data_IF_446304266912
#
_entry.id   IF_446304266912
#
_cell.length_a   1.000
_cell.length_b   1.000
_cell.length_c   1.000
_cell.angle_alpha   90.00
_cell.angle_beta   90.00
_cell.angle_gamma   90.00
#
_symmetry.space_group_name_H-M   'P 1'
#
loop_
_entity.id
_entity.type
_entity.pdbx_description
1 polymer ?
#
# COMPACT_ATOMS: atom_id res chain seq x y z
N UNK A 1 38.31 -8.41 -12.04
CA UNK A 1 37.70 -6.90 -11.96
C UNK A 1 37.71 -6.71 -10.52
N UNK A 2 37.12 -5.44 -10.11
CA UNK A 2 37.12 -5.42 -8.86
C UNK A 2 35.30 -5.41 -8.50
N UNK A 3 34.61 -5.37 -6.87
CA UNK A 3 33.84 -5.69 -6.89
C UNK A 3 33.19 -4.15 -7.00
N UNK A 4 31.40 -4.37 -7.64
CA UNK A 4 30.60 -2.97 -7.73
C UNK A 4 29.54 -3.26 -7.49
N UNK A 5 28.77 -2.15 -6.68
CA UNK A 5 27.37 -2.52 -5.92
C UNK A 5 26.37 -2.48 -7.60
N UNK A 6 25.42 -3.00 -7.22
CA UNK A 6 24.20 -2.87 -8.27
C UNK A 6 23.55 -1.82 -8.11
N UNK A 7 23.02 -1.88 -8.81
CA UNK A 7 21.84 -0.25 -9.31
C UNK A 7 20.42 -0.09 -8.20
N UNK A 8 20.82 0.99 -7.82
CA UNK A 8 19.57 1.18 -7.10
C UNK A 8 18.20 1.56 -7.94
N UNK A 9 17.05 1.00 -7.65
CA UNK A 9 15.73 0.95 -8.27
C UNK A 9 14.73 1.61 -7.34
N UNK A 10 13.73 2.36 -8.55
CA UNK A 10 12.96 3.42 -7.79
C UNK A 10 11.90 3.27 -8.73
N UNK A 11 10.28 2.86 -7.99
CA UNK A 11 9.04 2.84 -8.48
C UNK A 11 7.95 3.19 -7.97
N UNK A 12 7.05 3.88 -8.45
CA UNK A 12 5.53 3.98 -7.33
C UNK A 12 5.00 2.47 -7.58
N UNK A 13 3.97 2.25 -6.42
CA UNK A 13 3.30 1.24 -6.27
C UNK A 13 1.96 1.94 -5.42
N UNK A 14 1.25 1.62 -6.02
CA UNK A 14 0.01 1.67 -6.15
C UNK A 14 -0.87 0.41 -4.71
N UNK A 15 -1.05 1.45 -3.72
CA UNK A 15 -1.64 0.51 -2.47
C UNK A 15 -3.34 0.58 -1.84
N UNK A 16 -3.88 -0.54 -1.88
CA UNK A 16 -5.41 -0.22 -1.17
C UNK A 16 -5.37 0.96 0.13
N UNK A 17 -6.15 1.21 -0.16
CA UNK A 17 -6.26 2.43 1.32
C UNK A 17 -6.53 1.99 2.62
N UNK A 18 -7.04 0.79 2.69
CA UNK A 18 -7.21 0.02 3.78
C UNK A 18 -5.55 -0.73 4.05
N UNK A 19 -4.79 -0.95 3.10
CA UNK A 19 -3.37 -1.31 3.39
C UNK A 19 -2.69 -0.54 4.11
N UNK A 20 -2.67 0.94 3.58
CA UNK A 20 -2.25 2.31 4.23
C UNK A 20 -2.75 2.37 4.92
N UNK A 21 -3.54 2.57 5.29
CA UNK A 21 -4.65 2.95 6.90
C UNK A 21 -4.27 2.45 8.12
N UNK A 22 -4.37 0.54 7.98
CA UNK A 22 -4.25 -0.72 9.08
C UNK A 22 -2.91 -0.89 8.86
N UNK A 23 -1.80 -1.16 8.02
CA UNK A 23 -0.35 -1.88 7.58
C UNK A 23 -1.24 -3.13 6.91
N UNK A 24 0.09 -3.86 6.61
CA UNK A 24 -0.18 -5.11 5.52
C UNK A 24 0.54 -5.29 4.58
N UNK A 25 0.69 -6.61 3.81
CA UNK A 25 1.48 -7.37 3.07
C UNK A 25 0.88 -7.16 1.77
N UNK A 26 1.84 -6.84 0.82
CA UNK A 26 1.09 -6.34 -0.35
C UNK A 26 2.88 -7.49 -1.53
N UNK A 27 2.08 -7.82 -2.56
CA UNK A 27 3.14 -8.97 -3.54
C UNK A 27 3.01 -7.81 -4.51
N UNK A 28 4.38 -7.30 -4.59
CA UNK A 28 5.00 -6.56 -5.69
C UNK A 28 6.04 -7.11 -6.64
N UNK A 29 5.62 -7.21 -7.60
CA UNK A 29 6.35 -7.96 -8.94
C UNK A 29 6.86 -6.93 -9.94
N UNK A 30 8.88 -6.80 -9.99
CA UNK A 30 9.53 -5.92 -10.31
C UNK A 30 10.64 -6.26 -11.35
N UNK A 31 10.89 -5.50 -12.88
CA UNK A 31 12.19 -6.39 -13.49
C UNK A 31 13.56 -5.44 -12.69
N UNK A 32 14.40 -6.74 -12.21
CA UNK A 32 15.74 -6.44 -12.00
C UNK A 32 16.78 -6.83 -12.75
N UNK A 33 18.29 -6.90 -12.92
CA UNK A 33 19.49 -7.04 -12.68
C UNK A 33 19.37 -8.19 -12.07
N UNK A 34 19.71 -9.65 -12.46
CA UNK A 34 20.07 -10.69 -11.68
C UNK A 34 21.54 -11.35 -11.51
N UNK A 35 21.75 -12.13 -11.21
CA UNK A 35 23.22 -13.08 -11.81
C UNK A 35 22.53 -14.20 -12.79
N UNK A 36 23.04 -14.19 -13.71
CA UNK A 36 22.51 -15.18 -14.97
C UNK A 36 22.63 -16.75 -14.18
N UNK A 37 21.83 -17.46 -13.94
CA UNK A 37 21.63 -18.74 -13.19
C UNK A 37 22.96 -19.98 -14.10
N UNK A 38 22.92 -19.91 -15.41
CA UNK A 38 23.48 -20.62 -16.07
C UNK A 38 24.74 -20.64 -16.43
N UNK A 39 25.68 -19.41 -15.50
CA UNK A 39 27.08 -19.28 -15.52
C UNK A 39 26.98 -18.55 -14.63
N UNK A 40 26.11 -18.70 -13.25
CA UNK A 40 26.74 -18.55 -11.90
C UNK A 40 27.33 -17.02 -11.83
N UNK A 41 26.53 -16.40 -12.69
CA UNK A 41 27.58 -14.82 -12.56
C UNK A 41 29.04 -14.54 -13.26
N UNK A 42 29.57 -16.10 -13.47
CA UNK A 42 30.81 -15.54 -14.42
C UNK A 42 30.98 -15.16 -15.37
N UNK A 43 29.67 -15.24 -16.87
CA UNK A 43 29.90 -14.81 -18.11
C UNK A 43 30.10 -15.82 -18.95
N UNK A 44 30.40 -16.81 -18.58
CA UNK A 44 31.57 -17.95 -19.50
C UNK A 44 30.81 -19.75 -19.05
N UNK A 45 30.86 -20.40 -20.10
CA UNK A 45 30.44 -21.91 -19.80
C UNK A 45 31.65 -22.60 -20.29
N UNK A 46 32.46 -22.81 -19.29
CA UNK A 46 33.54 -23.44 -19.89
C UNK A 46 34.64 -22.26 -20.69
N UNK A 47 35.11 -22.82 -21.57
CA UNK A 47 35.69 -21.69 -22.60
C UNK A 47 34.94 -20.97 -23.57
N UNK A 48 33.65 -20.98 -23.38
CA UNK A 48 32.89 -20.19 -24.43
C UNK A 48 32.04 -18.97 -23.48
N UNK A 49 31.90 -18.30 -24.52
CA UNK A 49 30.78 -17.22 -23.36
C UNK A 49 29.25 -17.97 -23.34
N UNK A 50 28.88 -17.36 -22.47
CA UNK A 50 27.32 -18.07 -21.98
C UNK A 50 26.69 -17.32 -22.88
N UNK A 51 25.69 -18.45 -23.22
CA UNK A 51 24.95 -18.28 -24.19
C UNK A 51 23.15 -17.53 -23.81
N UNK A 52 23.30 -17.46 -22.43
CA UNK A 52 21.98 -16.37 -21.74
C UNK A 52 22.78 -15.08 -21.89
N UNK A 53 23.34 -14.82 -20.98
CA UNK A 53 23.95 -13.36 -20.80
C UNK A 53 25.05 -12.99 -21.99
N UNK A 54 25.29 -13.88 -22.76
CA UNK A 54 26.24 -13.42 -23.89
C UNK A 54 27.64 -12.27 -22.54
N UNK A 55 28.33 -13.30 -22.00
CA UNK A 55 29.74 -12.11 -21.32
C UNK A 55 29.14 -11.47 -20.13
N UNK A 56 27.94 -10.79 -20.09
CA UNK A 56 27.33 -9.75 -19.53
C UNK A 56 27.26 -10.26 -18.17
N UNK A 57 27.08 -11.85 -17.26
CA UNK A 57 27.27 -12.04 -16.18
C UNK A 57 25.65 -11.70 -15.57
N UNK A 58 24.95 -10.81 -15.56
CA UNK A 58 23.69 -10.53 -15.44
C UNK A 58 22.52 -10.60 -16.38
N UNK A 59 21.65 -10.92 -15.92
CA UNK A 59 20.28 -10.88 -16.66
C UNK A 59 19.08 -10.37 -16.26
N UNK A 60 17.94 -9.73 -16.90
CA UNK A 60 16.84 -9.10 -16.13
C UNK A 60 15.72 -10.31 -16.05
N UNK A 61 15.15 -10.44 -14.94
CA UNK A 61 13.86 -11.01 -13.98
C UNK A 61 13.17 -10.47 -13.74
N UNK A 62 11.93 -10.61 -13.90
CA UNK A 62 10.64 -10.25 -12.85
C UNK A 62 11.14 -11.04 -11.81
N UNK A 63 10.88 -10.32 -10.65
CA UNK A 63 10.93 -10.58 -9.01
C UNK A 63 9.74 -10.36 -8.50
N UNK A 64 9.50 -11.21 -7.44
CA UNK A 64 7.76 -11.23 -6.52
C UNK A 64 8.40 -11.04 -5.29
N UNK A 65 7.86 -9.77 -4.78
CA UNK A 65 8.58 -9.79 -3.05
C UNK A 65 6.95 -9.15 -2.46
N UNK A 66 7.06 -9.87 -1.37
CA UNK A 66 5.95 -9.81 -0.17
C UNK A 66 6.78 -8.26 0.56
N UNK A 67 5.93 -7.13 0.14
CA UNK A 67 6.44 -5.67 0.87
C UNK A 67 5.21 -5.62 2.16
N UNK A 68 5.94 -5.68 3.02
CA UNK A 68 5.55 -5.09 4.53
C UNK A 68 5.36 -3.83 4.62
N UNK A 69 3.77 -3.34 4.62
CA UNK A 69 3.43 -1.77 4.45
C UNK A 69 3.26 -1.64 5.88
N UNK A 70 3.79 -0.15 6.58
CA UNK A 70 3.43 -0.39 7.68
C UNK A 70 2.03 0.33 7.91
N UNK A 71 1.58 -0.23 8.79
CA UNK A 71 0.11 1.03 9.60
C UNK A 71 -0.04 2.63 9.84
N UNK A 72 -0.74 3.55 8.60
CA UNK A 72 -0.83 4.93 9.60
C UNK A 72 0.14 4.98 8.13
N UNK A 73 0.89 4.80 7.14
CA UNK A 73 1.18 5.14 6.36
C UNK A 73 1.19 6.39 5.51
N UNK A 74 1.88 7.31 5.31
CA UNK A 74 1.48 8.88 4.82
C UNK A 74 1.45 8.40 3.37
N UNK A 75 0.25 8.80 2.38
CA UNK A 75 0.82 8.87 0.84
C UNK A 75 2.63 9.63 0.66
N UNK A 76 2.63 9.18 -0.19
CA UNK A 76 4.04 9.29 -1.26
C UNK A 76 5.32 9.33 -0.10
N UNK A 77 4.85 8.41 0.50
CA UNK A 77 6.04 7.63 1.63
C UNK A 77 6.95 6.85 0.91
N UNK A 78 8.22 6.99 0.92
CA UNK A 78 9.14 5.68 0.03
C UNK A 78 10.00 4.47 0.99
N UNK A 79 9.52 3.94 0.84
CA UNK A 79 9.83 2.79 1.83
C UNK A 79 11.16 2.59 0.93
N UNK A 80 12.27 1.93 1.72
CA UNK A 80 13.34 1.54 1.17
C UNK A 80 14.34 -0.13 2.00
N UNK A 81 13.73 -1.22 0.50
CA UNK A 81 14.34 -2.58 0.94
C UNK A 81 15.15 -2.63 0.07
N UNK A 82 16.63 -3.28 1.21
CA UNK A 82 17.81 -3.12 0.71
C UNK A 82 18.01 -4.49 0.40
N UNK A 83 19.49 -4.65 -0.84
CA UNK A 83 19.53 -5.54 -1.40
C UNK A 83 18.44 -5.93 -2.15
N UNK A 84 17.20 -5.30 -2.29
CA UNK A 84 16.45 -5.59 -3.19
C UNK A 84 16.50 -4.78 -4.51
N UNK A 85 18.03 -4.19 -5.10
CA UNK A 85 17.75 -3.36 -6.43
C UNK A 85 18.58 -4.28 -7.04
N UNK A 86 18.78 -4.31 -8.07
CA UNK A 86 19.51 -4.92 -9.07
C UNK A 86 21.06 -5.34 -8.52
N UNK A 87 21.53 -6.74 -8.75
CA UNK A 87 22.03 -7.40 -8.58
C UNK A 87 24.22 -6.81 -8.72
N UNK A 88 24.76 -6.79 -8.12
CA UNK A 88 26.09 -6.18 -7.95
C UNK A 88 27.18 -7.41 -9.03
N UNK A 89 28.33 -6.64 -9.44
CA UNK A 89 29.09 -7.43 -10.22
C UNK A 89 30.79 -7.91 -9.01
N UNK A 90 31.21 -8.63 -10.01
CA UNK A 90 32.46 -9.15 -8.66
C UNK A 90 32.16 -9.44 -7.46
N UNK A 91 30.95 -9.69 -6.66
CA UNK A 91 31.11 -10.14 -5.45
C UNK A 91 30.66 -8.70 -4.85
N UNK A 92 30.45 -7.49 -5.66
CA UNK A 92 29.75 -6.33 -5.12
C UNK A 92 28.49 -6.71 -4.42
N UNK A 93 27.94 -6.06 -3.66
CA UNK A 93 26.43 -5.85 -3.07
C UNK A 93 25.31 -5.76 -3.94
N UNK A 94 24.09 -6.38 -3.75
CA UNK A 94 22.77 -5.37 -4.54
C UNK A 94 22.44 -4.17 -4.05
N UNK A 95 22.04 -3.61 -4.72
CA UNK A 95 21.25 -2.29 -4.68
C UNK A 95 20.44 -2.15 -3.65
N UNK A 96 19.19 -1.11 -3.59
CA UNK A 96 18.37 -1.01 -2.47
C UNK A 96 17.65 -0.68 -3.76
N UNK A 97 16.02 -1.38 -3.42
CA UNK A 97 14.94 -0.83 -3.99
C UNK A 97 14.31 0.28 -3.11
N UNK A 98 13.50 1.52 -3.85
CA UNK A 98 12.83 2.37 -3.17
C UNK A 98 11.43 2.38 -3.72
N UNK A 99 10.20 2.18 -2.87
CA UNK A 99 8.75 1.88 -3.41
C UNK A 99 8.74 3.46 -2.59
N UNK A 100 7.95 4.18 -3.36
CA UNK A 100 6.98 4.95 -3.36
C UNK A 100 5.99 4.74 -3.23
N UNK A 101 4.74 4.84 -1.94
CA UNK A 101 3.88 4.45 -1.76
C UNK A 101 3.06 5.21 -2.46
N UNK A 102 1.46 5.00 -3.34
CA UNK A 102 0.80 5.85 -3.85
C UNK A 102 -0.95 5.21 -3.56
N UNK A 103 -1.95 5.97 -2.78
CA UNK A 103 -2.69 5.35 -1.93
C UNK A 103 -3.61 5.28 -3.07
N UNK A 104 -4.30 4.50 -3.27
CA UNK A 104 -5.73 4.28 -4.04
C UNK A 104 -6.59 4.97 -3.90
N UNK A 105 -7.58 5.90 -4.68
CA UNK A 105 -8.73 6.00 -4.26
C UNK A 105 -9.73 4.73 -3.92
N UNK A 106 -10.68 5.32 -3.00
CA UNK A 106 -11.33 4.30 -2.48
C UNK A 106 -13.04 4.91 -3.05
N UNK A 107 -13.89 3.80 -3.22
CA UNK A 107 -15.09 4.66 -3.84
C UNK A 107 -16.14 4.92 -2.61
N UNK A 108 -16.02 4.09 -1.49
CA UNK A 108 -16.38 4.86 -0.17
C UNK A 108 -15.96 6.01 0.80
N UNK A 109 -14.32 5.55 0.87
CA UNK A 109 -13.88 5.90 1.89
C UNK A 109 -12.53 6.98 1.71
N UNK A 110 -12.22 8.22 2.07
CA UNK A 110 -11.12 9.07 1.74
C UNK A 110 -10.67 9.27 3.85
N UNK A 111 -9.18 9.19 3.20
CA UNK A 111 -8.77 9.71 4.46
C UNK A 111 -8.08 10.91 4.44
N UNK A 112 -8.65 11.58 5.46
CA UNK A 112 -8.08 12.75 5.90
C UNK A 112 -7.19 12.99 7.21
N UNK A 113 -5.98 13.07 6.99
CA UNK A 113 -4.72 12.45 7.98
C UNK A 113 -4.98 11.41 8.79
N UNK A 114 -5.93 11.46 10.12
CA UNK A 114 -5.70 9.70 10.93
C UNK A 114 -7.44 9.27 10.74
N UNK A 115 -8.10 10.26 10.25
CA UNK A 115 -9.88 10.16 10.42
C UNK A 115 -9.94 9.55 8.64
N UNK A 116 -10.92 8.40 8.80
CA UNK A 116 -11.82 8.01 7.61
C UNK A 116 -13.47 8.76 7.60
N UNK A 117 -13.54 9.52 6.36
CA UNK A 117 -14.42 9.95 5.77
C UNK A 117 -15.38 9.09 5.32
N UNK A 118 -16.45 8.91 5.43
CA UNK A 118 -17.61 8.01 4.55
C UNK A 118 -18.69 9.10 4.41
N UNK A 119 -19.13 9.32 3.56
CA UNK A 119 -20.42 9.35 2.70
C UNK A 119 -21.39 8.94 2.48
N UNK A 120 -22.47 8.91 3.34
CA UNK A 120 -23.82 7.89 3.83
C UNK A 120 -25.28 8.23 3.25
N UNK A 121 -25.81 8.26 2.24
CA UNK A 121 -27.28 8.55 2.12
C UNK A 121 -28.06 8.12 3.01
N UNK A 122 -29.02 8.24 3.68
CA UNK A 122 -30.42 8.18 4.43
C UNK A 122 -31.48 8.35 3.70
N UNK A 123 -32.55 7.92 4.13
CA UNK A 123 -33.79 7.76 4.00
C UNK A 123 -34.67 9.37 4.62
N UNK A 124 -35.39 10.52 4.40
CA UNK A 124 -35.65 11.75 4.99
C UNK A 124 -36.64 10.56 6.30
N UNK A 125 -37.23 9.99 6.13
CA UNK A 125 -37.77 8.74 7.23
C UNK A 125 -36.99 8.90 8.52
N UNK A 126 -35.83 7.74 8.09
CA UNK A 126 -34.44 7.85 9.25
C UNK A 126 -34.00 9.05 9.46
N UNK A 127 -33.97 9.95 9.02
CA UNK A 127 -33.44 11.51 9.37
C UNK A 127 -33.91 12.38 9.98
N UNK A 128 -35.45 12.05 10.35
CA UNK A 128 -36.90 12.65 10.81
C UNK A 128 -36.60 11.72 12.42
N UNK A 129 -36.60 10.20 12.30
CA UNK A 129 -37.50 9.45 13.56
C UNK A 129 -35.93 8.84 14.26
N UNK A 130 -35.02 9.50 13.37
CA UNK A 130 -33.65 8.16 13.61
C UNK A 130 -33.56 6.56 13.80
N UNK A 131 -32.43 6.01 13.95
CA UNK A 131 -32.48 4.83 15.26
C UNK A 131 -31.43 3.49 14.00
N UNK A 132 -31.55 2.72 14.01
CA UNK A 132 -29.91 2.19 13.31
C UNK A 132 -29.90 2.08 11.69
N UNK A 133 -28.40 2.00 11.98
CA UNK A 133 -28.25 2.24 10.70
C UNK A 133 -27.24 1.55 10.45
N UNK A 134 -27.08 0.69 9.61
CA UNK A 134 -25.50 -0.50 8.74
C UNK A 134 -24.53 0.43 8.01
N UNK A 135 -23.40 0.16 8.44
CA UNK A 135 -22.17 1.29 7.72
C UNK A 135 -21.04 0.03 7.64
N UNK A 136 -20.19 0.15 6.96
CA UNK A 136 -18.66 -0.23 6.19
C UNK A 136 -18.11 0.46 7.16
N UNK A 137 -16.99 -0.26 7.74
CA UNK A 137 -15.88 0.60 8.26
C UNK A 137 -14.47 -0.14 7.14
N UNK A 138 -13.65 0.36 7.66
CA UNK A 138 -12.35 -0.57 6.92
C UNK A 138 -12.00 -1.92 7.20
N UNK A 139 -12.65 -2.24 8.14
CA UNK A 139 -12.59 -3.54 8.20
C UNK A 139 -13.47 -4.68 8.93
N UNK A 140 -14.91 -3.83 8.93
CA UNK A 140 -16.17 -5.03 9.48
C UNK A 140 -17.14 -3.89 8.86
N UNK A 141 -18.38 -4.63 8.88
CA UNK A 141 -19.70 -4.01 8.88
C UNK A 141 -20.35 -3.83 10.51
N UNK A 142 -20.28 -2.41 11.08
CA UNK A 142 -21.20 -2.09 12.18
C UNK A 142 -22.58 -1.28 12.22
N UNK A 143 -23.33 -1.67 13.63
CA UNK A 143 -24.12 -0.84 13.72
C UNK A 143 -24.62 0.21 14.37
N UNK A 144 -24.66 1.64 13.26
CA UNK A 144 -24.55 2.50 14.44
C UNK A 144 -25.73 3.17 14.75
N UNK A 145 -26.15 4.00 15.56
CA UNK A 145 -27.52 4.65 15.98
C UNK A 145 -27.52 6.16 15.64
N UNK A 146 -28.92 6.57 14.37
CA UNK A 146 -28.80 7.65 13.88
C UNK A 146 -29.52 8.86 14.72
N UNK A 147 -28.97 9.87 14.93
CA UNK A 147 -30.18 10.99 16.22
C UNK A 147 -31.39 11.32 15.30
N UNK A 148 -32.76 11.31 16.11
CA UNK A 148 -33.24 12.40 15.99
C UNK A 148 -33.71 13.49 14.70
N UNK A 149 -34.14 13.93 13.81
CA UNK A 149 -34.01 15.20 13.17
C UNK A 149 -32.33 15.56 12.99
N UNK A 150 -31.91 14.75 12.30
CA UNK A 150 -30.51 14.69 11.65
C UNK A 150 -30.42 15.28 10.49
N UNK A 151 -29.16 15.72 10.14
CA UNK A 151 -29.49 17.28 9.49
C UNK A 151 -28.23 16.55 7.66
N UNK A 152 -28.71 17.30 6.81
CA UNK A 152 -27.47 17.28 5.44
C UNK A 152 -26.40 17.44 6.15
N UNK A 153 -25.24 16.84 5.78
CA UNK A 153 -23.56 17.30 6.32
C UNK A 153 -23.83 17.33 7.88
N UNK A 154 -24.51 16.61 8.53
CA UNK A 154 -24.35 16.16 10.43
C UNK A 154 -23.25 15.40 9.91
N UNK A 155 -22.23 15.24 11.34
CA UNK A 155 -21.39 14.48 10.96
C UNK A 155 -21.40 13.41 12.36
N UNK A 156 -21.58 12.32 12.00
CA UNK A 156 -21.32 11.33 13.36
C UNK A 156 -20.08 10.58 13.53
N UNK A 157 -19.32 10.65 14.66
CA UNK A 157 -17.87 10.03 15.00
C UNK A 157 -18.11 8.55 15.51
N UNK A 158 -17.34 7.56 14.66
CA UNK A 158 -17.40 6.52 15.45
C UNK A 158 -16.24 6.05 15.78
N UNK A 159 -15.50 5.74 17.04
CA UNK A 159 -14.34 6.19 17.43
C UNK A 159 -13.68 5.05 16.94
N UNK A 160 -12.10 5.00 16.56
CA UNK A 160 -10.87 4.07 16.87
C UNK A 160 -11.80 3.16 14.98
N UNK A 161 -13.01 3.69 14.58
CA UNK A 161 -12.41 3.50 13.45
C UNK A 161 -11.91 4.19 12.42
N UNK A 162 -10.90 4.76 12.48
CA UNK A 162 -10.14 5.45 11.19
C UNK A 162 -8.96 4.76 11.02
N UNK A 163 -7.93 5.33 10.46
CA UNK A 163 -6.57 5.04 10.06
C UNK A 163 -5.83 4.76 11.43
N UNK A 164 -4.62 3.79 11.51
CA UNK A 164 -3.31 3.80 12.29
C UNK A 164 -2.61 4.97 12.96
N UNK A 165 -2.24 5.14 14.43
CA UNK A 165 -1.38 6.26 14.61
C UNK A 165 -0.64 5.35 15.49
N UNK A 166 0.71 6.55 15.85
CA UNK A 166 1.99 5.55 16.46
C UNK A 166 2.27 4.20 16.26
N UNK A 167 2.19 3.58 14.95
CA UNK A 167 2.79 2.43 14.64
C UNK A 167 1.81 1.17 15.06
N UNK A 168 0.46 1.89 15.04
CA UNK A 168 -0.72 1.08 15.15
C UNK A 168 -0.97 0.96 16.22
N UNK A 169 -0.70 1.58 17.58
CA UNK A 169 -1.05 1.75 19.00
C UNK A 169 -2.44 2.28 19.08
N UNK A 170 -2.85 3.34 18.75
CA UNK A 170 -4.18 4.21 18.47
C UNK A 170 -4.91 3.71 16.86
N UNK A 171 -5.86 4.25 16.81
CA UNK A 171 -6.74 4.79 15.07
C UNK A 171 -7.21 6.15 15.92
N UNK A 172 -7.05 6.69 14.65
CA UNK A 172 -8.74 7.89 14.45
C UNK A 172 -9.50 7.08 14.26
N UNK A 173 -10.74 8.14 13.73
CA UNK A 173 -12.38 8.12 13.80
C UNK A 173 -12.73 7.75 12.39
N UNK A 174 -14.09 6.71 12.55
CA UNK A 174 -14.68 6.92 11.12
C UNK A 174 -15.66 8.23 11.38
N UNK A 175 -16.24 8.94 10.40
CA UNK A 175 -16.72 10.33 10.42
C UNK A 175 -17.75 9.73 9.16
N UNK A 176 -18.81 9.83 10.06
CA UNK A 176 -19.97 9.73 8.47
C UNK A 176 -20.44 10.66 8.45
N UNK A 177 -20.60 11.44 7.47
CA UNK A 177 -21.88 12.45 6.58
C UNK A 177 -22.90 11.78 6.53
N UNK A 178 -23.57 12.71 6.33
CA UNK A 178 -24.43 12.30 6.19
C UNK A 178 -25.25 13.05 4.69
N UNK A 179 -25.85 12.12 3.98
CA UNK A 179 -26.80 12.74 3.26
C UNK A 179 -28.23 12.40 2.84
N UNK A 180 -29.42 13.15 2.67
CA UNK A 180 -30.31 13.03 3.13
C UNK A 180 -31.01 12.53 1.40
N UNK A 181 -31.64 11.76 1.04
CA UNK A 181 -32.20 10.92 -0.31
C UNK A 181 -33.72 11.63 -0.27
N UNK A 182 -34.52 12.96 -1.04
CA UNK A 182 -35.73 13.03 -1.02
C UNK A 182 -36.17 11.35 -1.67
N UNK A 183 -37.52 11.16 -1.01
CA UNK A 183 -37.91 10.11 -1.82
C UNK A 183 -39.43 10.43 -2.36
#
# INVERSE_FOLDING_TARGET
DMPTSGFDLQFMVDVPLPTVALGGTISYTYEKYVHCEECEGTGTCGSDECPECQGKQLVVRFVTLDVKIPPGVADQHTLAILKEGGAGRNGGPPGVLYLKICTQPHPKFKRVKNDIIQEVTISSKLAEEGGPLEIETLTATTTIQVEEATLIGEELRVPGEGAAISWGKKRGDLIIKFNIKDD
#
